data_IF_158566909758
#
_entry.id   IF_158566909758
#
_cell.length_a   1.000
_cell.length_b   1.000
_cell.length_c   1.000
_cell.angle_alpha   90.00
_cell.angle_beta   90.00
_cell.angle_gamma   90.00
#
_symmetry.space_group_name_H-M   'P 1'
#
loop_
_entity.id
_entity.type
_entity.pdbx_description
1 polymer ?
#
# COMPACT_ATOMS: atom_id res chain seq x y z
N UNK A 1 0.06 4.35 6.47
CA UNK A 1 -0.17 5.26 5.41
C UNK A 1 0.09 4.21 3.82
N UNK A 2 -0.85 4.19 3.04
CA UNK A 2 -0.67 3.08 1.69
C UNK A 2 -1.05 3.43 0.53
N UNK A 3 -0.46 3.34 -0.45
CA UNK A 3 -0.43 3.99 -2.17
C UNK A 3 -0.57 2.90 -2.97
N UNK A 4 -1.91 2.84 -3.99
CA UNK A 4 -2.19 2.15 -4.75
C UNK A 4 -1.81 2.50 -6.09
N UNK A 5 -1.46 1.67 -7.04
CA UNK A 5 -1.87 1.96 -8.74
C UNK A 5 0.24 2.51 -9.69
N UNK A 6 0.86 3.12 -8.43
CA UNK A 6 2.00 3.61 -8.60
C UNK A 6 3.16 2.61 -9.20
N UNK A 7 3.98 2.77 -9.42
CA UNK A 7 4.56 4.27 -9.98
C UNK A 7 4.46 5.53 -11.01
N UNK A 8 3.95 6.30 -10.29
CA UNK A 8 3.80 7.50 -11.25
C UNK A 8 4.87 8.87 -11.73
N UNK A 9 4.21 9.58 -12.45
CA UNK A 9 5.39 10.92 -12.36
C UNK A 9 5.14 11.99 -10.96
N UNK A 10 4.59 11.37 -10.20
CA UNK A 10 4.19 12.02 -9.44
C UNK A 10 5.04 11.40 -8.02
N UNK A 11 5.12 10.20 -7.98
CA UNK A 11 5.98 9.28 -6.84
C UNK A 11 6.97 9.56 -6.16
N UNK A 12 8.03 10.10 -6.98
CA UNK A 12 9.46 10.78 -6.90
C UNK A 12 9.12 11.73 -5.60
N UNK A 13 8.61 12.87 -6.11
CA UNK A 13 8.05 13.70 -5.22
C UNK A 13 7.13 13.60 -4.20
N UNK A 14 6.45 12.73 -4.24
CA UNK A 14 6.10 11.88 -3.03
C UNK A 14 7.41 11.70 -2.22
N UNK A 15 7.82 10.61 -2.70
CA UNK A 15 8.81 10.08 -1.50
C UNK A 15 9.76 11.25 -1.21
N UNK A 16 9.87 11.93 -2.03
CA UNK A 16 11.43 13.21 -1.00
C UNK A 16 10.65 13.67 -0.17
N UNK A 17 9.24 13.99 -0.26
CA UNK A 17 8.47 14.37 0.95
C UNK A 17 8.10 13.78 2.25
N UNK A 18 8.45 12.10 2.13
CA UNK A 18 7.73 11.80 2.99
C UNK A 18 9.18 11.45 3.69
N UNK A 19 10.45 11.24 2.91
CA UNK A 19 11.98 10.74 3.21
C UNK A 19 11.83 12.25 4.22
N UNK A 20 11.84 13.31 3.56
CA UNK A 20 12.26 14.61 4.71
C UNK A 20 11.40 14.93 6.18
N UNK A 21 10.63 13.74 6.38
CA UNK A 21 9.38 13.70 7.28
C UNK A 21 9.78 12.13 8.46
N UNK A 22 11.23 11.54 7.64
CA UNK A 22 11.32 10.40 7.90
C UNK A 22 9.94 9.40 8.01
N UNK A 23 8.69 9.48 7.59
CA UNK A 23 7.80 8.59 7.55
C UNK A 23 8.01 7.62 6.10
N UNK A 24 7.95 6.19 6.58
CA UNK A 24 8.01 5.10 5.71
C UNK A 24 6.33 4.82 5.55
N UNK A 25 5.97 4.78 4.50
CA UNK A 25 4.93 4.17 3.83
C UNK A 25 4.82 2.83 3.08
N UNK A 26 3.70 2.22 2.68
CA UNK A 26 3.88 1.08 1.73
C UNK A 26 3.31 1.14 0.09
N UNK A 27 3.52 0.60 -0.57
CA UNK A 27 3.44 1.00 -2.40
C UNK A 27 2.99 -0.34 -2.85
N UNK A 28 1.72 -0.15 -3.29
CA UNK A 28 0.79 -1.49 -3.49
C UNK A 28 1.26 -1.27 -5.49
N UNK A 29 2.22 -1.60 -6.16
CA UNK A 29 2.60 -1.24 -7.41
C UNK A 29 1.93 -2.19 -8.44
N UNK A 30 1.81 -1.59 -9.23
CA UNK A 30 1.10 -1.86 -10.85
C UNK A 30 2.63 -2.54 -11.85
N UNK A 31 2.74 -3.97 -11.82
CA UNK A 31 3.94 -4.30 -12.66
C UNK A 31 3.93 -3.31 -14.07
N UNK A 32 3.27 -3.41 -15.06
CA UNK A 32 3.17 -2.37 -16.19
C UNK A 32 3.85 -0.93 -15.72
N UNK A 33 3.42 -0.43 -14.34
CA UNK A 33 4.06 1.09 -13.96
C UNK A 33 4.86 1.08 -13.20
N UNK A 34 5.22 -0.11 -12.58
CA UNK A 34 7.14 -0.38 -12.18
C UNK A 34 8.18 -0.54 -13.59
N UNK A 35 7.54 -1.00 -14.43
CA UNK A 35 8.42 -1.10 -15.97
C UNK A 35 8.96 -0.19 -16.99
N UNK A 36 7.63 1.72 -16.30
CA UNK A 36 7.96 2.56 -17.28
C UNK A 36 8.74 3.63 -15.36
N UNK A 37 8.57 3.46 -14.54
CA UNK A 37 9.32 4.26 -13.90
C UNK A 37 9.95 3.09 -12.87
N UNK A 38 11.09 2.18 -13.43
CA UNK A 38 12.30 1.43 -12.74
C UNK A 38 12.90 2.43 -11.32
N UNK A 39 13.49 3.71 -11.73
CA UNK A 39 14.06 4.29 -11.09
C UNK A 39 13.10 4.68 -10.08
N UNK A 40 12.29 5.27 -10.55
CA UNK A 40 11.06 5.84 -9.25
C UNK A 40 11.24 4.99 -8.15
N UNK A 41 10.81 3.68 -8.58
CA UNK A 41 10.53 2.02 -7.45
C UNK A 41 11.79 2.17 -6.49
N UNK A 42 12.95 1.75 -7.33
CA UNK A 42 13.99 1.76 -6.26
C UNK A 42 14.52 2.59 -5.76
N UNK A 43 14.38 3.96 -6.30
CA UNK A 43 14.01 5.30 -5.09
C UNK A 43 12.80 5.07 -3.70
N UNK A 44 12.13 4.50 -4.21
CA UNK A 44 11.04 4.13 -3.33
C UNK A 44 11.86 3.19 -2.11
N UNK A 45 11.90 2.02 -2.82
CA UNK A 45 12.67 1.21 -1.78
C UNK A 45 13.84 1.09 -0.85
N UNK A 46 14.86 1.41 -1.81
CA UNK A 46 16.15 2.34 -1.13
C UNK A 46 15.92 3.73 -0.38
N UNK A 47 14.66 4.04 -0.05
CA UNK A 47 14.71 5.18 1.01
C UNK A 47 13.45 4.55 2.37
N UNK A 48 13.72 3.39 2.39
CA UNK A 48 12.65 2.58 3.08
C UNK A 48 11.55 2.31 3.20
N UNK A 49 10.95 2.33 2.00
CA UNK A 49 9.27 2.03 2.01
C UNK A 49 9.39 0.65 1.88
N UNK A 50 8.06 0.15 1.76
CA UNK A 50 8.10 -1.10 1.83
C UNK A 50 7.32 -1.75 0.36
N UNK A 51 7.31 -2.29 -0.51
CA UNK A 51 6.76 -2.84 -1.48
C UNK A 51 5.77 -3.79 -1.72
N UNK A 52 4.57 -3.45 -1.92
CA UNK A 52 3.43 -4.74 -2.21
C UNK A 52 3.04 -4.80 -3.88
N UNK A 53 2.60 -5.64 -3.77
CA UNK A 53 1.72 -6.28 -5.22
C UNK A 53 0.54 -5.42 -5.22
N UNK A 54 0.18 -4.96 -6.41
CA UNK A 54 -1.43 -4.70 -6.87
C UNK A 54 -1.51 -5.41 -8.28
N UNK A 55 -1.24 -6.62 -8.36
CA UNK A 55 -0.95 -7.10 -10.07
C UNK A 55 -0.16 -6.31 -10.91
N UNK A 56 0.00 -6.87 -12.06
CA UNK A 56 0.03 -6.58 -13.19
C UNK A 56 -0.62 -5.20 -13.94
N UNK A 57 -1.59 -5.07 -14.44
CA UNK A 57 -2.05 -4.30 -15.26
C UNK A 57 -3.84 -3.98 -14.09
N UNK A 58 -3.77 -3.81 -13.05
CA UNK A 58 -5.13 -3.94 -12.44
C UNK A 58 -6.27 -4.11 -12.87
N UNK A 59 -6.35 -5.67 -13.09
CA UNK A 59 -7.64 -6.14 -13.46
C UNK A 59 -8.94 -7.02 -12.51
N UNK A 60 -9.33 -6.63 -13.07
CA UNK A 60 -10.65 -7.27 -11.95
C UNK A 60 -10.69 -9.38 -11.65
N UNK A 61 -9.64 -9.35 -10.81
CA UNK A 61 -9.42 -10.71 -10.22
C UNK A 61 -10.62 -11.72 -10.31
N UNK A 62 -11.56 -11.33 -9.62
CA UNK A 62 -13.14 -12.33 -9.49
C UNK A 62 -13.41 -12.86 -11.18
N UNK A 63 -13.10 -11.68 -12.09
CA UNK A 63 -13.90 -12.21 -13.75
C UNK A 63 -12.57 -12.57 -14.02
N UNK A 64 -11.16 -12.76 -13.95
CA UNK A 64 -10.07 -13.77 -14.58
C UNK A 64 -10.25 -15.41 -14.23
N UNK A 65 -9.56 -16.16 -15.13
CA UNK A 65 -9.19 -17.39 -14.36
C UNK A 65 -8.14 -17.34 -13.73
N UNK A 66 -8.03 -18.62 -13.30
CA UNK A 66 -6.84 -19.10 -11.91
C UNK A 66 -5.38 -18.41 -12.64
N UNK A 67 -5.30 -18.64 -14.34
CA UNK A 67 -3.49 -19.11 -14.61
C UNK A 67 -3.62 -17.61 -14.78
N UNK A 68 -4.78 -16.63 -14.95
CA UNK A 68 -5.00 -15.17 -15.66
C UNK A 68 -4.21 -14.40 -14.09
N UNK A 69 -4.71 -14.90 -13.09
CA UNK A 69 -4.49 -14.28 -12.04
C UNK A 69 -2.93 -14.47 -11.46
N UNK A 70 -2.48 -15.90 -11.58
CA UNK A 70 -0.85 -16.40 -11.82
C UNK A 70 -0.24 -15.63 -12.22
N UNK A 71 -0.76 -15.61 -13.43
CA UNK A 71 -0.07 -14.23 -14.68
C UNK A 71 0.37 -13.24 -14.61
N UNK A 72 -0.74 -12.79 -13.82
CA UNK A 72 -0.62 -11.19 -12.84
C UNK A 72 0.16 -10.81 -11.83
N UNK A 73 0.54 -12.12 -10.81
CA UNK A 73 1.03 -11.95 -9.66
C UNK A 73 2.80 -12.04 -9.99
N UNK A 74 3.05 -13.14 -10.99
CA UNK A 74 4.39 -13.73 -11.46
C UNK A 74 5.05 -12.71 -12.24
N UNK A 75 4.01 -12.34 -12.99
CA UNK A 75 5.20 -10.83 -14.17
C UNK A 75 5.55 -10.19 -12.92
N UNK A 76 4.30 -9.37 -12.16
CA UNK A 76 4.90 -8.47 -11.03
C UNK A 76 6.09 -8.67 -10.37
N UNK A 77 6.32 -9.95 -9.54
CA UNK A 77 6.85 -10.47 -9.14
C UNK A 77 8.25 -10.59 -9.64
N UNK A 78 8.77 -10.98 -10.69
CA UNK A 78 9.45 -11.07 -12.01
C UNK A 78 10.48 -9.94 -12.08
N UNK A 79 9.48 -8.60 -12.04
CA UNK A 79 10.10 -7.14 -12.48
C UNK A 79 10.75 -6.86 -11.11
N UNK A 80 10.09 -7.18 -9.92
CA UNK A 80 10.48 -6.58 -8.35
C UNK A 80 11.40 -7.20 -7.99
N UNK A 81 11.64 -8.34 -8.41
CA UNK A 81 13.08 -9.44 -7.94
C UNK A 81 14.37 -8.88 -8.36
N UNK A 82 14.02 -8.64 -10.03
CA UNK A 82 14.89 -8.07 -11.03
C UNK A 82 15.39 -6.79 -10.75
N UNK A 83 14.50 -5.95 -10.26
CA UNK A 83 14.77 -4.70 -9.67
C UNK A 83 15.42 -4.39 -8.57
N UNK A 84 14.92 -4.54 -7.34
CA UNK A 84 14.94 -4.65 -6.33
C UNK A 84 15.74 -5.90 -5.07
N UNK A 85 15.67 -6.95 -5.97
CA UNK A 85 16.53 -7.98 -5.44
C UNK A 85 15.54 -8.34 -3.99
N UNK A 86 14.08 -8.88 -4.36
CA UNK A 86 13.26 -8.89 -3.61
C UNK A 86 12.06 -9.22 -3.70
N UNK A 87 11.16 -10.45 -3.57
CA UNK A 87 9.81 -10.75 -3.78
C UNK A 87 9.10 -10.32 -2.85
N UNK A 88 7.85 -9.37 -2.72
CA UNK A 88 7.16 -8.86 -1.78
C UNK A 88 6.09 -10.59 -1.28
N UNK A 89 5.67 -10.09 0.02
CA UNK A 89 4.95 -11.06 0.79
C UNK A 89 3.60 -10.71 1.01
N UNK A 90 3.64 -9.37 0.26
CA UNK A 90 1.69 -8.28 0.67
C UNK A 90 1.59 -8.22 -0.64
N UNK A 91 -0.30 -8.41 -1.00
CA UNK A 91 -0.90 -7.84 -2.45
C UNK A 91 -1.55 -7.24 -1.87
N UNK A 92 -2.19 -6.37 -2.50
CA UNK A 92 -3.70 -5.55 -2.23
C UNK A 92 -4.59 -5.90 -3.61
N UNK A 93 -5.35 -6.88 -3.16
CA UNK A 93 -6.16 -7.07 -4.81
C UNK A 93 -6.87 -6.05 -5.13
N UNK A 94 -6.57 -5.66 -6.55
CA UNK A 94 -7.40 -5.21 -7.65
C UNK A 94 -9.08 -4.79 -7.08
N UNK A 95 -9.03 -3.48 -6.67
CA UNK A 95 -10.82 -2.86 -6.61
C UNK A 95 -11.04 -3.49 -4.91
N UNK A 96 -10.35 -4.49 -4.09
CA UNK A 96 -10.81 -5.19 -2.65
C UNK A 96 -11.57 -6.28 -2.67
N UNK A 97 -11.55 -6.69 -3.75
CA UNK A 97 -12.74 -7.66 -4.11
C UNK A 97 -11.80 -9.12 -3.77
N UNK A 98 -12.57 -10.18 -3.29
CA UNK A 98 -12.21 -11.51 -2.57
C UNK A 98 -13.46 -12.88 -3.42
N UNK A 99 -12.95 -13.35 -3.59
CA UNK A 99 -13.77 -14.98 -3.06
C UNK A 99 -12.74 -16.14 -3.21
N UNK A 100 -13.41 -17.36 -2.83
CA UNK A 100 -12.51 -18.35 -2.49
C UNK A 100 -11.56 -18.84 -3.35
N UNK A 101 -11.73 -18.18 -4.56
CA UNK A 101 -10.63 -18.80 -5.83
C UNK A 101 -9.34 -18.06 -5.41
N UNK A 102 -9.63 -16.91 -5.52
CA UNK A 102 -8.56 -15.51 -5.01
C UNK A 102 -8.03 -15.88 -3.49
N UNK A 103 -8.77 -16.24 -2.73
CA UNK A 103 -7.98 -16.73 -1.12
C UNK A 103 -7.22 -18.05 -1.38
N UNK A 104 -7.38 -18.63 -2.37
CA UNK A 104 -7.01 -20.37 -2.77
C UNK A 104 -5.95 -20.20 -3.41
N UNK A 105 -5.17 -19.29 -4.03
CA UNK A 105 -4.52 -18.74 -5.12
C UNK A 105 -3.65 -18.00 -4.38
N UNK A 106 -3.99 -16.59 -3.27
CA UNK A 106 -3.00 -16.28 -2.36
C UNK A 106 -2.55 -17.20 -1.67
N UNK A 107 -3.25 -17.88 -1.10
CA UNK A 107 -2.20 -19.09 0.04
C UNK A 107 -1.75 -19.99 -0.49
N UNK A 108 -2.00 -20.62 -1.95
CA UNK A 108 -0.12 -21.15 -2.78
C UNK A 108 0.78 -20.50 -3.03
N UNK A 109 0.83 -19.18 -3.07
CA UNK A 109 1.69 -18.44 -3.50
C UNK A 109 2.02 -17.40 -2.26
N UNK A 110 1.97 -17.78 -1.12
CA UNK A 110 2.02 -16.90 -0.16
C UNK A 110 1.97 -15.56 0.21
N UNK A 111 1.03 -14.97 0.08
CA UNK A 111 0.80 -13.16 -0.61
C UNK A 111 -0.35 -13.36 0.72
N UNK A 112 -0.02 -11.95 1.39
CA UNK A 112 -1.20 -11.96 2.50
C UNK A 112 -1.77 -10.67 1.34
N UNK A 113 -2.92 -10.50 1.65
CA UNK A 113 -3.82 -9.62 0.95
C UNK A 113 -4.25 -8.61 1.95
N UNK A 114 -4.05 -7.03 1.79
CA UNK A 114 -3.66 -6.16 2.51
C UNK A 114 -5.22 -5.39 2.40
N UNK A 115 -6.20 -4.90 2.77
CA UNK A 115 -7.29 -4.39 2.52
C UNK A 115 -6.82 -2.72 3.59
N UNK A 116 -7.84 -1.55 3.70
CA UNK A 116 -7.99 -0.57 3.91
C UNK A 116 -9.01 -0.34 4.97
N UNK A 117 -8.47 0.36 5.88
CA UNK A 117 -9.83 1.04 7.26
C UNK A 117 -10.13 2.12 6.93
N UNK A 118 -9.73 3.22 6.44
CA UNK A 118 -9.97 4.58 5.35
C UNK A 118 -9.26 4.44 4.09
N UNK A 119 -11.04 4.36 3.18
CA UNK A 119 -10.24 5.13 1.80
C UNK A 119 -10.88 6.36 1.50
N UNK A 120 -8.95 7.18 1.42
CA UNK A 120 -9.21 8.63 1.72
C UNK A 120 -10.35 9.14 -0.14
N UNK A 121 -10.88 8.38 -1.20
CA UNK A 121 -11.59 8.58 -1.96
C UNK A 121 -10.89 9.64 -3.24
N UNK A 122 -9.59 10.00 -3.22
CA UNK A 122 -8.96 10.42 -3.42
C UNK A 122 -8.91 10.38 -5.23
N UNK A 123 -9.45 9.32 -6.04
CA UNK A 123 -9.61 8.75 -7.28
C UNK A 123 -11.16 9.12 -7.54
N UNK A 124 -11.66 9.78 -6.64
CA UNK A 124 -13.39 10.25 -7.35
C UNK A 124 -12.89 12.20 -6.85
N UNK A 125 -12.19 12.27 -5.70
CA UNK A 125 -12.69 13.58 -5.02
C UNK A 125 -11.75 14.96 -6.40
N UNK A 126 -10.65 14.33 -6.31
CA UNK A 126 -9.67 15.36 -7.44
C UNK A 126 -9.37 16.58 -6.63
N UNK A 127 -9.28 16.70 -5.54
CA UNK A 127 -9.20 18.00 -4.53
C UNK A 127 -8.68 17.88 -3.37
N UNK A 128 -7.11 18.36 -3.36
CA UNK A 128 -6.34 18.45 -2.06
C UNK A 128 -7.42 18.43 -1.04
N UNK A 129 -8.07 19.80 -0.79
CA UNK A 129 -8.44 19.98 0.39
C UNK A 129 -10.05 18.98 1.27
N UNK A 130 -10.45 18.89 0.00
CA UNK A 130 -11.83 17.86 0.08
C UNK A 130 -11.21 15.96 0.60
N UNK A 131 -10.33 15.62 -0.30
CA UNK A 131 -9.54 14.50 0.22
C UNK A 131 -9.14 14.43 2.10
N UNK A 132 -8.53 15.49 1.98
CA UNK A 132 -8.14 15.76 3.59
C UNK A 132 -8.71 15.92 4.36
N UNK A 133 -9.63 16.61 4.23
CA UNK A 133 -11.10 17.02 5.18
C UNK A 133 -11.50 15.36 5.20
N UNK A 134 -11.53 14.72 4.00
CA UNK A 134 -12.49 13.57 4.09
C UNK A 134 -11.54 11.99 4.94
N UNK A 135 -10.18 12.30 4.72
CA UNK A 135 -9.71 11.14 5.59
C UNK A 135 -9.30 11.66 7.06
N UNK A 136 -9.44 13.07 7.58
CA UNK A 136 -9.14 13.78 8.63
C UNK A 136 -10.63 12.94 9.39
N UNK A 137 -11.62 13.06 8.72
CA UNK A 137 -13.24 12.76 9.14
C UNK A 137 -13.34 11.47 9.74
N UNK A 138 -12.37 10.54 9.28
CA UNK A 138 -12.80 8.69 9.57
C UNK A 138 -11.87 8.45 10.06
N UNK A 139 -10.08 9.26 10.09
CA UNK A 139 -9.56 8.51 11.19
C UNK A 139 -9.51 8.06 12.35
N UNK A 140 -9.16 7.38 12.93
CA UNK A 140 -9.10 7.29 14.33
C UNK A 140 -7.87 6.46 15.27
N UNK A 141 -6.67 6.51 14.30
CA UNK A 141 -5.97 5.48 14.97
C UNK A 141 -5.94 3.93 14.58
N UNK A 142 -4.57 3.58 14.51
CA UNK A 142 -4.64 1.90 14.33
C UNK A 142 -5.09 1.92 12.42
N UNK A 143 -5.06 3.39 11.78
CA UNK A 143 -5.72 2.58 10.32
C UNK A 143 -4.72 2.40 9.19
N UNK A 144 -5.31 2.00 8.05
CA UNK A 144 -4.75 1.65 7.11
C UNK A 144 -5.58 2.56 5.92
N UNK A 145 -4.71 3.68 5.78
CA UNK A 145 -5.07 4.38 4.92
C UNK A 145 -5.01 4.37 3.19
N UNK A 146 -5.96 3.80 2.76
CA UNK A 146 -5.69 4.00 1.38
C UNK A 146 -5.71 5.08 0.41
N UNK A 147 -4.48 5.60 -0.53
CA UNK A 147 -4.59 6.90 -1.61
C UNK A 147 -4.07 6.22 -2.93
N UNK A 148 -3.90 6.77 -3.60
CA UNK A 148 -3.13 7.05 -4.97
C UNK A 148 -2.33 7.74 -5.34
N UNK A 149 -0.93 7.45 -5.57
CA UNK A 149 0.20 7.93 -6.11
C UNK A 149 0.19 9.09 -7.79
N UNK A 150 -0.94 8.37 -7.93
CA UNK A 150 -1.32 8.36 -9.69
C UNK A 150 -1.61 10.31 -10.28
N UNK A 151 -2.28 11.13 -8.80
CA UNK A 151 -2.83 12.25 -9.11
C UNK A 151 -1.87 13.22 -8.23
N UNK A 152 -1.75 14.17 -8.63
CA UNK A 152 -1.35 15.25 -8.13
C UNK A 152 -1.71 15.81 -6.68
N UNK A 153 -3.22 15.69 -6.57
CA UNK A 153 -3.84 16.50 -5.54
C UNK A 153 -3.88 15.40 -4.72
N UNK A 154 -3.51 14.05 -4.98
CA UNK A 154 -3.43 12.90 -4.09
C UNK A 154 -2.01 12.86 -3.02
N UNK A 155 -1.53 13.41 -3.61
CA UNK A 155 0.10 13.47 -3.63
C UNK A 155 0.14 14.51 -2.68
N UNK A 156 -0.54 16.17 -2.57
CA UNK A 156 -0.31 17.25 -1.96
C UNK A 156 -1.31 16.83 -0.92
N UNK A 157 -2.41 16.36 -0.91
CA UNK A 157 -2.86 15.69 0.49
C UNK A 157 -2.44 14.88 1.29
N UNK A 158 -1.69 14.20 0.43
CA UNK A 158 -1.02 12.71 1.23
C UNK A 158 -0.28 13.78 2.28
N UNK A 159 0.68 14.59 1.85
CA UNK A 159 1.49 15.16 2.67
C UNK A 159 0.52 16.54 3.94
N UNK A 160 -0.45 16.96 3.29
CA UNK A 160 -1.60 17.87 4.76
C UNK A 160 -1.75 16.65 5.66
N UNK A 161 -2.18 15.23 5.51
CA UNK A 161 -2.62 14.23 6.36
C UNK A 161 -1.45 13.97 7.28
N UNK A 162 -0.02 13.60 6.53
CA UNK A 162 1.24 13.37 7.25
C UNK A 162 1.34 14.52 8.31
N UNK A 163 1.45 15.75 7.85
CA UNK A 163 2.02 16.89 8.55
C UNK A 163 0.98 17.31 9.85
N UNK A 164 -0.37 16.74 9.57
CA UNK A 164 -1.61 16.52 10.52
C UNK A 164 -1.66 15.77 11.84
N UNK A 165 -1.30 14.90 11.25
CA UNK A 165 -1.02 13.69 12.28
C UNK A 165 0.45 13.22 12.88
N UNK A 166 1.32 14.04 12.27
CA UNK A 166 2.47 13.82 13.22
C UNK A 166 2.31 15.29 14.36
N UNK A 167 1.35 16.22 13.87
CA UNK A 167 0.91 17.58 14.76
C UNK A 167 0.09 16.84 16.03
N UNK A 168 -0.17 15.61 15.80
CA UNK A 168 -1.42 14.87 16.83
C UNK A 168 -0.46 13.65 17.35
N UNK A 169 1.03 13.66 16.98
CA UNK A 169 1.51 12.45 17.88
C UNK A 169 1.49 10.96 17.08
N UNK A 170 0.78 10.67 16.39
CA UNK A 170 0.56 9.76 15.45
C UNK A 170 1.92 9.19 14.73
N UNK A 171 2.14 7.96 14.58
CA UNK A 171 3.36 7.34 14.17
C UNK A 171 3.15 6.84 12.79
N UNK A 172 3.86 6.97 11.94
CA UNK A 172 3.87 6.26 10.65
C UNK A 172 4.65 5.04 10.56
N UNK A 173 4.17 4.06 10.03
CA UNK A 173 4.72 2.78 10.03
C UNK A 173 4.45 1.92 8.90
N UNK A 174 5.08 0.79 8.30
CA UNK A 174 4.83 0.04 7.08
C UNK A 174 3.44 -1.41 7.68
N UNK A 175 3.03 -1.82 6.31
CA UNK A 175 2.37 -2.69 6.76
C UNK A 175 2.97 -4.10 7.67
N UNK A 176 3.64 -4.60 7.06
CA UNK A 176 4.74 -5.51 8.19
C UNK A 176 5.14 -5.03 9.42
N UNK A 177 5.44 -3.31 9.61
CA UNK A 177 6.02 -3.43 11.07
C UNK A 177 4.24 -3.65 11.54
N UNK A 178 3.29 -3.08 11.20
CA UNK A 178 1.84 -2.91 11.40
C UNK A 178 1.11 -4.13 11.84
N UNK A 179 1.46 -5.20 10.95
CA UNK A 179 1.36 -6.61 11.60
C UNK A 179 1.97 -7.20 12.46
N UNK A 180 3.46 -7.10 12.85
CA UNK A 180 4.34 -7.76 14.21
C UNK A 180 3.86 -6.91 15.01
N UNK A 181 2.90 -5.25 15.12
CA UNK A 181 3.20 -4.93 16.21
C UNK A 181 1.84 -5.28 16.49
N UNK A 182 0.82 -5.89 15.79
CA UNK A 182 -0.41 -6.16 16.37
C UNK A 182 -0.43 -7.53 17.17
N UNK A 183 0.33 -8.53 16.67
CA UNK A 183 0.90 -9.59 16.80
C UNK A 183 1.02 -9.43 18.51
N UNK A 184 2.27 -8.73 18.37
CA UNK A 184 2.61 -9.19 19.57
C UNK A 184 1.69 -8.41 20.69
N UNK A 185 1.32 -7.21 20.71
CA UNK A 185 0.34 -6.86 21.40
C UNK A 185 -1.06 -7.76 21.74
N UNK A 186 -1.23 -8.54 20.67
CA UNK A 186 -2.50 -9.61 20.49
C UNK A 186 -2.20 -11.05 22.21
N UNK A 187 -0.26 -11.07 21.42
CA UNK A 187 0.28 -12.35 22.23
C UNK A 187 0.30 -11.76 23.78
N UNK A 188 1.03 -10.50 24.39
CA UNK A 188 0.88 -9.94 25.52
C UNK A 188 -1.02 -10.08 25.90
N UNK A 189 -1.40 -9.88 25.46
CA UNK A 189 -3.16 -9.87 26.25
C UNK A 189 -3.66 -11.08 26.56
N UNK A 190 -3.10 -12.15 25.67
CA UNK A 190 -3.45 -13.24 26.02
C UNK A 190 -2.58 -14.02 27.30
N UNK A 191 -1.61 -13.74 27.49
CA UNK A 191 -0.27 -14.29 28.51
C UNK A 191 -1.06 -13.27 29.85
N UNK A 192 -1.87 -11.93 29.46
CA UNK A 192 -2.48 -11.08 30.73
C UNK A 192 -3.74 -12.20 31.59
N UNK A 193 -4.56 -11.90 30.40
CA UNK A 193 -6.11 -13.22 30.45
C UNK A 193 -5.48 -14.36 31.38
N UNK A 194 -4.51 -15.22 31.33
CA UNK A 194 -4.07 -16.70 32.08
C UNK A 194 -3.64 -16.15 33.24
N UNK A 195 -4.05 -14.98 33.93
CA UNK A 195 -3.68 -15.12 35.61
C UNK A 195 -4.94 -14.57 36.34
#
# INVERSE_FOLDING_TARGET
LTFDNGPSKYTSSLIEQLKKREIPVTFFVLGENVEKFPDTLKFAYDTGNEIGIHSYTHKLFTKLKEEEIYEQIEKTNTILNNLIDKVPTLIRVPYGTRDEKIDKILSNVHLTDVLWSVDSKDWKLKNTNRIYQYVMKYIKGNDIILMHDTFKTSVEAAILIVDKLLSECYTFVTISEYIDTKEYVENISDITTLK
#
